data_IF_496844122005
#
_entry.id   IF_496844122005
#
_cell.length_a   1.000
_cell.length_b   1.000
_cell.length_c   1.000
_cell.angle_alpha   90.00
_cell.angle_beta   90.00
_cell.angle_gamma   90.00
#
_symmetry.space_group_name_H-M   'P 1'
#
loop_
_entity.id
_entity.type
_entity.pdbx_description
1 polymer ?
#
# COMPACT_ATOMS: atom_id res chain seq x y z
N UNK A 1 -42.81 2.01 -6.11
CA UNK A 1 -42.93 2.71 -6.68
C UNK A 1 -41.55 2.98 -7.31
N UNK A 2 -41.43 2.50 -8.74
CA UNK A 2 -40.35 2.57 -9.58
C UNK A 2 -39.46 4.11 -9.10
N UNK A 3 -38.56 3.80 -8.57
CA UNK A 3 -37.37 5.07 -8.67
C UNK A 3 -36.88 4.81 -9.84
N UNK A 4 -36.56 5.60 -10.64
CA UNK A 4 -35.95 5.75 -11.71
C UNK A 4 -34.93 6.45 -11.83
N UNK A 5 -33.88 5.23 -11.56
CA UNK A 5 -32.44 5.48 -11.40
C UNK A 5 -31.59 6.07 -12.31
N UNK A 6 -31.31 6.94 -12.46
CA UNK A 6 -30.52 7.54 -13.67
C UNK A 6 -28.81 7.52 -13.61
N UNK A 7 -28.32 7.85 -14.73
CA UNK A 7 -26.37 7.64 -14.36
C UNK A 7 -25.85 9.00 -13.29
N UNK A 8 -26.23 9.32 -13.34
CA UNK A 8 -26.09 10.85 -12.08
C UNK A 8 -26.03 9.89 -10.90
N UNK A 9 -27.06 8.59 -10.57
CA UNK A 9 -27.20 8.01 -9.17
C UNK A 9 -26.45 6.91 -8.77
N UNK A 10 -25.37 6.49 -9.76
CA UNK A 10 -24.11 5.78 -10.16
C UNK A 10 -22.85 6.07 -8.72
N UNK A 11 -22.90 5.37 -7.73
CA UNK A 11 -21.50 6.06 -7.13
C UNK A 11 -20.40 5.62 -7.56
N UNK A 12 -19.94 5.38 -9.00
CA UNK A 12 -18.95 5.12 -9.27
C UNK A 12 -19.08 6.06 -10.63
N UNK A 13 -20.00 6.66 -11.10
CA UNK A 13 -20.18 7.07 -11.90
C UNK A 13 -20.17 6.02 -13.73
N UNK A 14 -19.93 4.97 -13.21
CA UNK A 14 -19.82 4.09 -14.57
C UNK A 14 -20.44 2.75 -13.26
N UNK A 15 -20.60 1.41 -14.32
CA UNK A 15 -20.63 0.27 -13.69
C UNK A 15 -19.68 -0.60 -13.50
N UNK A 16 -18.90 -1.07 -12.84
CA UNK A 16 -17.69 -1.77 -12.75
C UNK A 16 -17.90 -2.68 -13.56
N UNK A 17 -16.37 -3.26 -14.49
CA UNK A 17 -16.34 -4.36 -14.90
C UNK A 17 -16.02 -5.53 -14.38
N UNK A 18 -17.44 -6.52 -14.16
CA UNK A 18 -17.04 -7.77 -13.54
C UNK A 18 -16.14 -8.39 -13.71
N UNK A 19 -15.78 -8.71 -14.95
CA UNK A 19 -14.03 -10.09 -15.59
C UNK A 19 -13.40 -9.45 -14.92
N UNK A 20 -13.25 -8.01 -14.45
CA UNK A 20 -11.65 -7.10 -14.39
C UNK A 20 -12.33 -7.34 -12.80
N UNK A 21 -12.71 -7.07 -12.14
CA UNK A 21 -12.84 -7.70 -10.50
C UNK A 21 -12.28 -9.05 -9.67
N UNK A 22 -13.45 -9.67 -11.20
CA UNK A 22 -12.69 -11.47 -10.70
C UNK A 22 -11.73 -11.96 -11.15
N UNK A 23 -11.12 -10.87 -11.59
CA UNK A 23 -9.36 -11.28 -12.58
C UNK A 23 -8.13 -10.73 -10.95
N UNK A 24 -8.40 -9.81 -10.49
CA UNK A 24 -8.07 -8.98 -9.53
C UNK A 24 -8.30 -9.99 -8.08
N UNK A 25 -9.66 -10.66 -7.75
CA UNK A 25 -9.90 -11.39 -6.83
C UNK A 25 -9.07 -12.46 -7.04
N UNK A 26 -8.73 -13.20 -8.35
CA UNK A 26 -8.44 -14.42 -8.54
C UNK A 26 -6.44 -13.91 -8.01
N UNK A 27 -6.10 -12.98 -8.57
CA UNK A 27 -4.62 -12.54 -8.45
C UNK A 27 -4.40 -12.42 -6.91
N UNK A 28 -5.34 -11.90 -5.96
CA UNK A 28 -4.99 -11.40 -4.70
C UNK A 28 -5.03 -12.92 -4.06
N UNK A 29 -5.77 -13.70 -4.35
CA UNK A 29 -6.53 -14.79 -3.47
C UNK A 29 -5.12 -15.24 -3.89
N UNK A 30 -4.61 -15.75 -5.30
CA UNK A 30 -3.46 -16.55 -5.48
C UNK A 30 -2.19 -16.43 -4.39
N UNK A 31 -2.10 -14.69 -4.60
CA UNK A 31 -0.79 -14.19 -4.12
C UNK A 31 -0.41 -14.69 -2.23
N UNK A 32 -1.95 -14.09 -2.04
CA UNK A 32 -2.13 -14.60 -0.06
C UNK A 32 -2.23 -15.56 0.14
N UNK A 33 -2.28 -16.67 -0.61
CA UNK A 33 -2.34 -17.92 -0.37
C UNK A 33 -0.93 -18.37 -0.18
N UNK A 34 -0.22 -18.19 -1.39
CA UNK A 34 1.20 -17.86 -1.62
C UNK A 34 1.98 -17.64 0.04
N UNK A 35 1.57 -16.39 0.28
CA UNK A 35 2.31 -15.64 1.42
C UNK A 35 1.79 -15.96 2.67
N UNK A 36 0.58 -16.74 2.77
CA UNK A 36 0.25 -17.59 4.12
C UNK A 36 1.08 -18.96 4.17
N UNK A 37 1.25 -19.59 3.23
CA UNK A 37 1.95 -21.02 3.02
C UNK A 37 3.76 -20.40 2.79
N UNK A 38 3.95 -19.74 2.71
CA UNK A 38 5.56 -19.58 2.63
C UNK A 38 5.83 -18.98 4.55
N UNK A 39 4.92 -17.80 5.09
CA UNK A 39 4.62 -17.44 6.45
C UNK A 39 4.91 -18.66 7.10
N UNK A 40 4.00 -19.49 7.34
CA UNK A 40 4.15 -20.34 7.88
C UNK A 40 5.33 -21.52 7.41
N UNK A 41 5.79 -21.70 6.37
CA UNK A 41 6.59 -22.59 6.11
C UNK A 41 8.21 -21.99 6.49
N UNK A 42 8.15 -20.58 6.47
CA UNK A 42 9.79 -20.23 6.74
C UNK A 42 9.43 -19.69 8.45
N UNK A 43 8.20 -19.25 8.85
CA UNK A 43 7.85 -18.92 10.42
C UNK A 43 8.70 -17.39 10.54
N UNK A 44 7.62 -17.13 9.32
CA UNK A 44 8.36 -15.51 9.19
C UNK A 44 6.69 -14.85 9.89
N UNK A 45 6.21 -14.59 11.31
CA UNK A 45 5.19 -14.62 11.55
C UNK A 45 4.48 -13.06 11.70
N UNK A 46 5.91 -12.41 11.46
CA UNK A 46 5.63 -10.43 10.62
C UNK A 46 4.91 -10.78 9.78
N UNK A 47 4.96 -11.83 8.45
CA UNK A 47 4.47 -11.89 6.96
C UNK A 47 2.90 -11.61 7.26
N UNK A 48 2.35 -11.69 8.68
CA UNK A 48 0.70 -12.31 8.83
C UNK A 48 0.28 -11.16 9.01
N UNK A 49 0.66 -9.72 10.02
CA UNK A 49 0.37 -8.60 9.98
C UNK A 49 0.32 -7.45 8.73
N UNK A 50 1.36 -7.84 7.88
CA UNK A 50 1.87 -7.13 6.83
C UNK A 50 1.28 -7.54 5.71
N UNK A 51 1.89 -8.84 4.75
CA UNK A 51 1.62 -9.27 3.41
C UNK A 51 0.08 -10.13 3.01
N UNK A 52 0.38 -10.66 4.48
CA UNK A 52 -1.33 -11.49 4.24
C UNK A 52 -2.38 -10.79 4.75
N UNK A 53 -2.54 -9.54 5.53
CA UNK A 53 -3.35 -8.58 6.10
C UNK A 53 -3.50 -7.53 4.72
N UNK A 54 -2.70 -7.44 3.78
CA UNK A 54 -2.73 -6.54 2.39
C UNK A 54 -3.76 -7.34 1.66
N UNK A 55 -3.43 -8.64 1.70
CA UNK A 55 -4.15 -9.62 0.40
C UNK A 55 -5.36 -9.59 0.61
N UNK A 56 -5.71 -9.91 2.34
CA UNK A 56 -7.13 -9.77 2.86
C UNK A 56 -8.00 -8.82 2.48
N UNK A 57 -7.29 -7.53 2.70
CA UNK A 57 -8.09 -6.16 2.35
C UNK A 57 -8.40 -5.78 1.10
N UNK A 58 -7.17 -6.16 0.02
CA UNK A 58 -7.28 -5.76 -1.29
C UNK A 58 -8.50 -7.21 -1.41
N UNK A 59 -8.77 -8.72 -1.44
CA UNK A 59 -9.57 -9.70 -1.35
C UNK A 59 -11.10 -9.07 -0.94
N UNK A 60 -11.21 -8.40 -0.04
CA UNK A 60 -12.40 -7.63 0.93
C UNK A 60 -12.98 -5.94 -0.16
N UNK A 61 -12.21 -5.58 -0.71
CA UNK A 61 -12.46 -4.39 -1.68
C UNK A 61 -12.24 -4.76 -2.93
N UNK A 62 -11.88 -5.83 -3.53
CA UNK A 62 -12.36 -6.24 -4.49
C UNK A 62 -13.75 -7.33 -4.86
N UNK A 63 -14.05 -7.93 -3.83
CA UNK A 63 -15.25 -8.56 -3.52
C UNK A 63 -16.47 -7.25 -3.19
N UNK A 64 -16.31 -6.13 -2.55
CA UNK A 64 -17.01 -5.17 -2.45
C UNK A 64 -17.33 -4.43 -3.97
N UNK A 65 -16.10 -4.43 -5.04
CA UNK A 65 -16.19 -4.48 -6.20
C UNK A 65 -17.49 -4.95 -7.32
N UNK A 66 -16.57 -6.53 -7.15
CA UNK A 66 -17.31 -7.47 -7.30
C UNK A 66 -19.44 -7.32 -7.58
N UNK A 67 -19.59 -6.97 -5.86
CA UNK A 67 -20.68 -6.58 -5.41
C UNK A 67 -21.57 -5.65 -6.30
N UNK A 68 -20.66 -4.66 -6.41
CA UNK A 68 -21.27 -2.96 -7.09
C UNK A 68 -21.07 -3.72 -8.92
N UNK A 69 -20.69 -4.35 -9.23
CA UNK A 69 -20.59 -4.48 -10.90
C UNK A 69 -22.52 -5.29 -11.11
N UNK A 70 -22.74 -6.07 -10.05
CA UNK A 70 -23.85 -6.77 -10.05
C UNK A 70 -25.51 -5.79 -9.36
N UNK A 71 -24.43 -4.98 -8.62
CA UNK A 71 -25.78 -4.17 -7.82
C UNK A 71 -25.36 -2.72 -7.71
N UNK A 72 -24.63 -1.89 -8.87
CA UNK A 72 -24.41 -0.70 -8.70
C UNK A 72 -24.92 0.67 -7.97
N UNK A 73 -26.37 0.98 -7.60
CA UNK A 73 -27.40 1.26 -6.95
C UNK A 73 -26.82 1.33 -5.07
N UNK A 74 -25.74 0.31 -4.79
CA UNK A 74 -26.14 -0.07 -3.24
C UNK A 74 -24.96 0.49 -2.96
N UNK A 75 -24.91 1.38 -1.54
CA UNK A 75 -23.89 2.13 -0.74
C UNK A 75 -22.41 0.89 -0.57
N UNK A 76 -23.53 0.51 0.36
CA UNK A 76 -22.84 -0.51 1.26
C UNK A 76 -21.18 -1.00 0.40
N UNK A 77 -21.11 -1.72 -0.86
CA UNK A 77 -20.36 -2.30 -1.70
C UNK A 77 -19.81 -1.69 -1.99
N UNK A 78 -19.75 -0.12 -2.31
CA UNK A 78 -19.05 0.73 -2.81
C UNK A 78 -18.13 1.24 -1.32
N UNK A 79 -18.86 1.34 -0.48
CA UNK A 79 -17.83 1.93 0.38
C UNK A 79 -16.91 0.93 1.20
N UNK A 80 -17.44 -0.31 1.17
CA UNK A 80 -16.73 -1.38 1.60
C UNK A 80 -15.75 -1.53 0.60
N UNK A 81 -15.26 -1.26 -0.21
CA UNK A 81 -14.38 -1.18 -1.93
C UNK A 81 -13.54 0.15 -1.19
N UNK A 82 -13.67 1.35 -1.10
CA UNK A 82 -13.26 2.20 -0.95
C UNK A 82 -12.67 2.68 0.28
N UNK A 83 -13.16 1.74 1.07
CA UNK A 83 -12.18 2.15 2.30
C UNK A 83 -11.34 1.10 2.66
N UNK A 84 -11.84 -0.08 2.50
CA UNK A 84 -10.77 -1.30 2.14
C UNK A 84 -9.49 -1.16 1.52
N UNK A 85 -9.74 -0.81 0.04
CA UNK A 85 -8.58 -0.59 -0.86
C UNK A 85 -7.77 0.49 -0.15
N UNK A 86 -8.37 1.59 0.25
CA UNK A 86 -7.67 2.83 0.96
C UNK A 86 -6.83 2.16 2.14
N UNK A 87 -6.69 1.30 3.10
CA UNK A 87 -6.34 0.55 3.84
C UNK A 87 -5.13 -0.96 3.17
N UNK A 88 -5.62 -0.93 2.40
CA UNK A 88 -4.66 -2.06 1.97
C UNK A 88 -3.43 -2.86 1.71
N UNK A 89 -2.69 -1.41 1.05
CA UNK A 89 -1.79 -1.55 0.92
C UNK A 89 -0.38 -0.93 2.12
N UNK A 90 -0.97 -0.78 3.41
CA UNK A 90 -0.11 -0.05 4.12
C UNK A 90 0.47 -1.25 4.66
N UNK A 91 -0.23 -2.03 5.26
CA UNK A 91 0.62 -3.41 5.68
C UNK A 91 1.58 -4.23 4.81
N UNK A 92 1.53 -3.54 3.72
CA UNK A 92 2.52 -4.27 2.66
C UNK A 92 3.44 -2.81 2.84
N UNK A 93 3.31 -2.15 2.98
CA UNK A 93 4.43 -0.50 3.66
C UNK A 93 5.77 -1.50 4.83
N UNK A 94 4.49 -1.47 5.80
CA UNK A 94 5.26 -1.93 6.87
C UNK A 94 6.42 -3.33 6.74
N UNK A 95 5.76 -4.13 5.37
CA UNK A 95 6.85 -5.15 5.15
C UNK A 95 8.28 -4.65 5.60
N UNK A 96 7.95 -3.70 4.17
CA UNK A 96 9.52 -3.22 3.49
C UNK A 96 10.24 -1.68 5.12
N UNK A 97 9.12 -1.56 5.99
CA UNK A 97 10.22 -0.91 6.88
C UNK A 97 10.68 -1.96 7.81
N UNK A 98 9.84 -3.57 8.11
CA UNK A 98 10.96 -4.35 8.76
C UNK A 98 11.80 -5.28 8.05
N UNK A 99 11.45 -5.26 6.70
CA UNK A 99 12.57 -5.93 5.72
C UNK A 99 14.37 -4.65 5.94
N UNK A 100 13.68 -3.55 5.77
CA UNK A 100 15.10 -2.46 5.94
C UNK A 100 15.77 -3.15 7.26
N UNK A 101 14.65 -2.79 8.20
CA UNK A 101 15.69 -3.07 9.74
C UNK A 101 16.33 -4.28 10.15
N UNK A 102 15.92 -5.46 9.13
CA UNK A 102 16.64 -6.86 9.36
C UNK A 102 18.02 -6.79 8.04
N UNK A 103 17.92 -6.00 6.67
CA UNK A 103 19.04 -5.69 6.27
C UNK A 103 19.98 -4.44 7.19
N UNK A 104 19.79 -3.78 7.89
CA UNK A 104 20.50 -2.66 8.33
C UNK A 104 21.20 -3.58 10.11
N UNK A 105 20.58 -4.53 10.31
CA UNK A 105 21.35 -5.18 11.15
C UNK A 105 22.42 -6.23 10.83
N UNK A 106 21.82 -7.00 9.68
CA UNK A 106 22.68 -7.71 8.89
C UNK A 106 24.23 -7.48 8.36
N UNK A 107 24.47 -5.94 7.83
CA UNK A 107 25.18 -5.64 6.86
C UNK A 107 25.95 -4.44 7.78
N UNK A 108 25.29 -3.71 9.07
CA UNK A 108 26.42 -2.43 10.47
C UNK A 108 25.10 -2.10 10.32
N UNK A 109 25.10 -1.79 11.85
CA UNK A 109 23.47 -0.70 12.38
C UNK A 109 25.09 0.98 12.29
N UNK A 110 25.87 0.80 11.89
CA UNK A 110 26.89 1.71 11.98
C UNK A 110 26.69 2.77 10.97
N UNK A 111 26.23 2.26 9.50
CA UNK A 111 25.98 2.50 7.95
C UNK A 111 24.61 3.76 8.43
N UNK A 112 23.87 3.09 9.61
CA UNK A 112 22.28 3.65 9.54
C UNK A 112 21.99 5.60 10.63
N UNK A 113 21.86 6.22 10.05
CA UNK A 113 21.27 6.96 10.90
C UNK A 113 20.29 6.96 12.27
N UNK A 114 19.29 5.64 11.50
CA UNK A 114 18.45 5.21 12.81
C UNK A 114 18.48 3.76 13.32
N UNK A 115 18.13 3.69 14.57
CA UNK A 115 18.20 1.94 14.81
C UNK A 115 17.18 1.50 13.98
N UNK A 116 17.21 0.34 13.55
CA UNK A 116 16.40 -0.69 12.83
C UNK A 116 14.68 -1.06 13.74
N UNK A 117 14.88 -0.86 14.74
CA UNK A 117 13.39 -0.49 15.65
C UNK A 117 12.98 1.29 15.86
N UNK A 118 13.88 2.06 15.24
CA UNK A 118 13.50 3.00 15.23
C UNK A 118 12.63 3.39 13.72
N UNK A 119 13.35 2.76 12.46
CA UNK A 119 12.34 2.63 11.42
C UNK A 119 11.18 2.19 11.45
N UNK A 120 11.04 0.89 11.70
CA UNK A 120 9.55 0.68 12.47
C UNK A 120 8.81 1.11 12.83
N UNK A 121 9.11 1.70 14.06
CA UNK A 121 8.16 2.57 14.71
C UNK A 121 7.74 3.87 14.09
N UNK A 122 8.76 4.58 13.44
CA UNK A 122 8.39 6.16 13.11
C UNK A 122 7.24 5.94 11.97
N UNK A 123 7.93 5.44 11.64
CA UNK A 123 7.64 5.26 9.50
C UNK A 123 5.45 4.27 9.43
N UNK A 124 5.80 3.86 10.35
CA UNK A 124 4.15 2.44 10.90
C UNK A 124 3.66 3.20 11.42
N UNK A 125 4.20 4.19 12.55
CA UNK A 125 2.68 5.32 13.35
C UNK A 125 2.42 6.48 12.11
N UNK A 126 3.77 6.77 11.25
CA UNK A 126 3.15 7.93 10.26
C UNK A 126 2.24 7.49 9.49
N UNK A 127 2.58 5.82 8.85
CA UNK A 127 1.37 5.08 7.87
C UNK A 127 -0.08 4.90 8.73
N UNK A 128 -0.02 4.63 9.79
CA UNK A 128 -1.41 4.17 10.65
C UNK A 128 -1.80 6.10 10.68
N UNK A 129 -1.00 6.43 10.95
CA UNK A 129 -2.05 8.38 11.14
C UNK A 129 -2.62 8.73 9.89
N UNK A 130 -1.86 8.53 8.82
CA UNK A 130 -2.29 8.93 7.62
C UNK A 130 -3.13 8.36 7.21
N UNK A 131 -3.44 6.55 7.21
CA UNK A 131 -4.80 5.63 7.31
C UNK A 131 -6.13 6.22 8.17
N UNK A 132 -5.77 6.56 9.46
CA UNK A 132 -6.99 7.44 10.26
C UNK A 132 -7.38 8.66 9.23
N UNK A 133 -6.93 9.22 9.32
CA UNK A 133 -6.81 10.34 7.98
C UNK A 133 -7.71 10.39 6.86
N UNK A 134 -6.96 9.36 6.17
CA UNK A 134 -7.68 9.09 4.91
C UNK A 134 -9.29 8.59 4.80
N UNK A 135 -9.28 7.32 6.20
CA UNK A 135 -10.38 6.87 6.44
C UNK A 135 -11.72 7.79 6.90
N UNK A 136 -11.45 8.79 7.72
CA UNK A 136 -12.10 9.96 8.12
C UNK A 136 -13.00 10.74 6.86
N UNK A 137 -11.33 11.09 5.99
CA UNK A 137 -12.11 11.49 4.35
C UNK A 137 -12.82 11.12 3.68
N UNK A 138 -12.55 9.66 3.46
CA UNK A 138 -13.32 8.93 2.80
C UNK A 138 -14.93 8.89 3.38
N UNK A 139 -14.76 8.48 4.69
CA UNK A 139 -16.64 8.36 5.15
C UNK A 139 -16.99 9.74 4.78
N UNK A 140 -16.48 10.82 5.25
CA UNK A 140 -17.10 12.25 5.22
C UNK A 140 -17.22 12.11 3.62
N UNK A 141 -16.54 11.87 2.28
CA UNK A 141 -17.19 11.80 1.29
C UNK A 141 -18.15 10.90 0.82
N UNK A 142 -18.27 9.90 1.03
CA UNK A 142 -19.30 8.56 0.89
C UNK A 142 -20.54 8.48 1.24
N UNK A 143 -21.15 10.08 1.92
CA UNK A 143 -22.57 9.50 2.57
C UNK A 143 -23.48 9.48 1.41
N UNK A 144 -24.79 8.85 1.57
CA UNK A 144 -25.92 8.71 0.39
C UNK A 144 -26.68 10.37 0.11
N UNK A 145 -26.36 11.36 1.38
CA UNK A 145 -27.27 12.83 1.06
C UNK A 145 -25.38 13.92 1.26
N UNK A 146 -24.78 13.71 1.16
CA UNK A 146 -23.67 14.39 1.39
C UNK A 146 -23.55 15.82 0.12
N UNK A 147 -23.49 16.66 0.53
CA UNK A 147 -23.26 18.36 0.34
C UNK A 147 -22.32 18.30 -0.89
N UNK A 148 -22.20 18.80 -1.76
CA UNK A 148 -20.73 19.43 -2.51
C UNK A 148 -19.97 19.61 -1.57
N UNK A 149 -20.29 20.58 -0.79
CA UNK A 149 -18.98 20.77 0.31
C UNK A 149 -18.21 19.86 1.37
N UNK A 150 -19.19 18.95 1.40
CA UNK A 150 -19.18 17.73 2.64
C UNK A 150 -18.12 16.88 1.73
N UNK A 151 -18.24 16.57 0.44
CA UNK A 151 -17.49 15.97 -0.94
C UNK A 151 -16.54 16.51 -0.86
N UNK A 152 -16.41 17.49 -0.98
CA UNK A 152 -15.40 18.57 -0.91
C UNK A 152 -13.99 18.33 0.18
N UNK A 153 -14.87 18.93 1.49
CA UNK A 153 -13.94 18.64 2.62
C UNK A 153 -13.72 16.88 2.79
N UNK A 154 -14.05 16.18 2.63
CA UNK A 154 -13.46 14.78 2.92
C UNK A 154 -12.55 14.27 1.89
N UNK A 155 -12.74 14.93 0.40
CA UNK A 155 -11.70 14.51 -0.82
C UNK A 155 -10.37 15.64 -0.16
N UNK A 156 -10.24 17.38 0.81
CA UNK A 156 -9.41 17.32 1.17
C UNK A 156 -8.94 17.16 2.25
N UNK A 157 -9.76 15.95 3.37
CA UNK A 157 -8.88 15.35 4.45
C UNK A 157 -8.47 14.09 3.99
N UNK A 158 -8.74 13.45 3.14
CA UNK A 158 -8.41 12.14 2.11
C UNK A 158 -6.51 12.36 1.84
N UNK A 159 -6.93 13.19 0.89
CA UNK A 159 -5.63 14.07 0.29
C UNK A 159 -4.17 14.44 1.44
N UNK A 160 -4.96 15.49 2.63
CA UNK A 160 -3.71 15.63 3.52
C UNK A 160 -3.29 13.92 4.23
N UNK A 161 -4.09 13.31 4.48
CA UNK A 161 -3.66 11.86 4.90
C UNK A 161 -2.33 11.31 3.66
N UNK A 162 -2.97 11.05 2.52
CA UNK A 162 -2.53 10.73 1.25
C UNK A 162 -0.90 11.40 1.30
N UNK A 163 -0.74 12.92 0.90
CA UNK A 163 0.16 13.72 1.11
C UNK A 163 0.96 13.50 2.25
N UNK A 164 0.37 13.37 3.69
CA UNK A 164 1.79 12.83 4.95
C UNK A 164 2.39 11.68 4.34
N UNK A 165 1.81 10.75 3.91
CA UNK A 165 2.10 9.05 4.12
C UNK A 165 2.94 9.11 2.42
N UNK A 166 2.92 9.51 1.37
CA UNK A 166 3.91 10.05 0.67
C UNK A 166 4.87 10.21 0.82
N UNK A 167 5.12 11.67 1.59
CA UNK A 167 6.25 12.50 1.91
C UNK A 167 7.21 11.55 2.98
N UNK A 168 6.27 10.84 4.04
CA UNK A 168 6.81 9.99 5.11
C UNK A 168 7.55 8.78 3.99
N UNK A 169 7.03 8.02 3.28
CA UNK A 169 7.64 7.48 2.09
C UNK A 169 9.49 7.69 1.32
N UNK A 170 8.84 8.92 0.83
CA UNK A 170 10.28 9.61 0.97
C UNK A 170 11.12 10.08 1.49
N UNK A 171 10.98 10.27 2.77
CA UNK A 171 11.58 10.48 3.60
C UNK A 171 12.43 8.91 4.06
N UNK A 172 11.81 8.02 3.96
CA UNK A 172 11.90 6.42 4.32
C UNK A 172 12.99 5.91 3.12
N UNK A 173 12.83 6.30 1.39
CA UNK A 173 13.66 6.31 0.47
C UNK A 173 15.12 6.63 0.42
N UNK A 174 15.14 8.48 1.01
CA UNK A 174 16.25 9.19 1.30
C UNK A 174 17.03 7.75 2.30
N UNK A 175 16.35 8.17 3.53
CA UNK A 175 17.01 7.11 4.47
C UNK A 175 17.88 5.75 4.00
N UNK A 176 16.82 4.97 3.13
CA UNK A 176 17.47 3.57 2.37
C UNK A 176 18.64 4.15 1.76
N UNK A 177 18.65 4.97 0.65
CA UNK A 177 19.15 5.27 -0.37
C UNK A 177 20.71 6.26 0.68
N UNK A 178 20.74 6.34 1.57
CA UNK A 178 21.76 6.98 2.47
C UNK A 178 22.58 5.93 3.03
N UNK A 179 22.30 5.10 3.74
CA UNK A 179 22.62 3.93 4.43
C UNK A 179 23.35 3.06 3.33
N UNK A 180 22.69 2.51 2.13
CA UNK A 180 23.25 2.02 0.91
C UNK A 180 24.53 2.32 0.70
N UNK A 181 24.79 3.93 0.56
CA UNK A 181 25.90 4.74 -0.37
C UNK A 181 26.43 4.80 0.79
N UNK A 182 26.48 4.80 1.99
CA UNK A 182 27.40 4.60 3.10
C UNK A 182 28.01 3.72 3.13
N UNK A 183 27.21 1.90 2.83
CA UNK A 183 27.59 1.14 3.45
C UNK A 183 28.61 0.73 2.19
N UNK A 184 28.66 0.70 0.91
CA UNK A 184 29.20 0.99 -0.15
C UNK A 184 30.69 2.00 -0.37
N UNK A 185 30.65 2.87 0.02
CA UNK A 185 31.46 3.63 0.20
C UNK A 185 32.41 3.92 1.51
N UNK A 186 32.05 2.61 2.42
CA UNK A 186 32.47 2.27 3.64
C UNK A 186 32.63 3.72 4.83
N UNK A 187 31.38 4.35 4.89
CA UNK A 187 31.38 5.97 5.71
C UNK A 187 30.28 5.40 7.03
N UNK A 188 31.06 5.06 7.96
CA UNK A 188 30.03 5.15 8.69
C UNK A 188 29.76 6.33 9.37
N UNK A 189 28.52 6.33 10.33
CA UNK A 189 27.82 7.89 11.05
C UNK A 189 28.35 7.85 12.54
N UNK A 190 28.40 6.36 13.34
CA UNK A 190 28.67 6.04 14.24
C UNK A 190 30.45 5.54 14.33
N UNK A 191 30.81 5.85 15.69
CA UNK A 191 32.56 5.44 15.71
C UNK A 191 32.18 3.85 15.52
N UNK A 192 32.58 3.19 14.55
CA UNK A 192 33.05 1.77 14.74
C UNK A 192 33.59 1.25 15.93
N UNK A 193 32.93 1.19 17.05
CA UNK A 193 33.50 0.10 18.23
C UNK A 193 33.67 -1.55 16.89
N UNK A 194 33.78 -2.18 18.27
CA UNK A 194 34.03 -3.59 17.69
C UNK A 194 32.88 -4.38 16.50
N UNK A 195 31.54 -3.43 15.66
CA UNK A 195 30.56 -3.75 15.13
C UNK A 195 31.46 -4.31 13.81
N UNK A 196 31.39 -5.57 13.20
CA UNK A 196 31.89 -5.99 12.18
C UNK A 196 30.80 -5.76 10.86
N UNK A 197 31.75 -5.11 9.90
CA UNK A 197 30.73 -4.62 8.64
C UNK A 197 30.48 -6.10 7.80
N UNK A 198 28.75 -6.68 7.69
CA UNK A 198 28.39 -7.56 7.45
C UNK A 198 28.69 -7.41 6.01
N UNK A 199 29.02 -8.86 5.06
CA UNK A 199 29.00 -8.64 3.66
C UNK A 199 27.82 -9.17 2.99
N UNK A 200 27.76 -7.89 2.28
CA UNK A 200 26.59 -8.14 1.16
C UNK A 200 26.26 -9.13 0.36
N UNK A 201 26.24 -10.29 0.14
CA UNK A 201 25.77 -11.50 -0.51
C UNK A 201 25.11 -11.08 -1.46
N UNK A 202 24.97 -11.93 -2.83
CA UNK A 202 24.20 -11.88 -3.92
C UNK A 202 22.45 -12.05 -3.15
N UNK A 203 22.21 -12.94 -2.52
CA UNK A 203 20.76 -13.17 -1.82
C UNK A 203 20.43 -11.66 -1.31
N UNK A 204 21.29 -10.61 -0.49
CA UNK A 204 20.64 -9.48 0.09
C UNK A 204 20.50 -8.53 -1.05
N UNK A 205 21.67 -8.71 -2.08
CA UNK A 205 21.09 -7.52 -3.40
C UNK A 205 19.88 -8.14 -3.71
N UNK A 206 19.47 -9.07 -4.18
CA UNK A 206 18.09 -9.70 -4.74
C UNK A 206 17.10 -9.14 -4.42
N UNK A 207 17.29 -9.25 -2.22
CA UNK A 207 16.25 -8.67 -1.41
C UNK A 207 16.02 -7.41 -1.81
N UNK A 208 17.16 -6.88 -1.75
CA UNK A 208 17.07 -5.21 -2.03
C UNK A 208 16.47 -4.39 -3.36
N UNK A 209 17.01 -5.09 -4.33
CA UNK A 209 16.14 -4.80 -5.62
C UNK A 209 14.37 -4.99 -5.39
N UNK A 210 14.29 -6.13 -5.12
CA UNK A 210 12.79 -6.72 -4.67
C UNK A 210 12.30 -5.61 -3.52
N UNK A 211 12.83 -5.13 -2.65
CA UNK A 211 12.20 -3.99 -2.21
C UNK A 211 11.91 -2.43 -3.18
N UNK A 212 13.30 -2.27 -3.78
CA UNK A 212 12.97 -0.97 -4.16
C UNK A 212 11.75 -1.45 -5.69
N UNK A 213 12.05 -2.09 -5.94
CA UNK A 213 10.24 -2.75 -6.80
C UNK A 213 9.23 -2.31 -6.75
N UNK A 214 9.28 -3.23 -4.98
CA UNK A 214 7.92 -3.02 -4.65
C UNK A 214 7.43 -1.73 -3.98
N UNK A 215 8.42 -0.70 -3.69
CA UNK A 215 8.62 0.89 -3.01
C UNK A 215 7.97 1.64 -4.35
N UNK A 216 8.88 1.34 -5.26
CA UNK A 216 8.22 2.09 -6.78
C UNK A 216 6.58 1.88 -7.06
N UNK A 217 5.98 0.71 -6.92
CA UNK A 217 5.10 0.48 -7.50
C UNK A 217 3.89 1.01 -6.10
N UNK A 218 4.59 1.00 -4.66
CA UNK A 218 3.31 1.40 -3.70
C UNK A 218 3.61 2.80 -3.83
N UNK A 219 4.86 3.76 -4.09
CA UNK A 219 4.50 4.83 -4.60
C UNK A 219 3.92 5.65 -6.12
N UNK A 220 4.20 4.93 -7.05
CA UNK A 220 3.14 5.50 -8.32
C UNK A 220 1.85 5.39 -7.61
N UNK A 221 0.84 4.10 -6.41
CA UNK A 221 -0.08 4.20 -6.34
C UNK A 221 -0.45 5.77 -5.31
N UNK A 222 0.23 5.89 -4.55
CA UNK A 222 -0.01 6.74 -3.83
C UNK A 222 0.43 7.93 -4.53
N UNK A 223 0.71 8.27 -5.67
CA UNK A 223 1.02 9.41 -6.68
C UNK A 223 -0.46 9.32 -6.98
N UNK A 224 -1.11 8.40 -7.99
CA UNK A 224 -2.18 7.88 -8.37
C UNK A 224 -3.25 8.79 -6.61
N UNK A 225 -3.29 8.16 -5.82
CA UNK A 225 -4.30 8.48 -5.17
C UNK A 225 -3.97 9.94 -4.95
N UNK A 226 -2.91 10.86 -4.49
CA UNK A 226 -2.72 12.37 -4.49
C UNK A 226 -3.71 12.74 -5.93
N UNK A 227 -3.93 12.28 -7.04
CA UNK A 227 -4.05 13.05 -8.15
C UNK A 227 -5.71 12.62 -8.16
N UNK A 228 -6.84 11.21 -7.75
CA UNK A 228 -7.72 10.97 -7.31
C UNK A 228 -8.79 12.34 -6.71
N UNK A 229 -7.72 12.42 -5.27
CA UNK A 229 -8.52 13.07 -4.17
C UNK A 229 -7.77 14.75 -4.58
N UNK A 230 -7.07 15.39 -5.53
CA UNK A 230 -7.05 16.25 -5.75
C UNK A 230 -8.24 16.69 -7.02
N UNK A 231 -8.48 15.95 -7.98
CA UNK A 231 -9.58 15.65 -8.93
C UNK A 231 -10.84 15.70 -8.50
N UNK A 232 -11.06 15.10 -7.24
CA UNK A 232 -12.28 14.79 -6.11
C UNK A 232 -13.10 13.96 -6.84
N UNK A 233 -13.89 13.50 -5.74
CA UNK A 233 -14.69 12.19 -6.33
C UNK A 233 -15.62 12.22 -7.48
N UNK A 234 -16.22 13.67 -8.23
CA UNK A 234 -16.43 13.73 -9.17
C UNK A 234 -15.69 13.84 -10.45
N UNK A 235 -14.39 13.62 -10.38
CA UNK A 235 -13.75 14.04 -11.59
C UNK A 235 -13.68 12.62 -12.31
N UNK A 236 -12.88 13.26 -13.62
CA UNK A 236 -12.71 12.34 -14.62
C UNK A 236 -11.60 11.02 -14.03
N UNK A 237 -10.53 11.18 -13.07
CA UNK A 237 -9.91 10.28 -12.63
C UNK A 237 -10.45 9.14 -11.89
N UNK A 238 -11.71 9.77 -10.86
CA UNK A 238 -12.45 8.76 -10.13
C UNK A 238 -13.52 8.12 -11.33
N UNK A 239 -14.20 8.84 -11.96
CA UNK A 239 -15.37 8.07 -12.98
C UNK A 239 -14.73 7.20 -14.46
N UNK A 240 -13.27 7.04 -14.68
CA UNK A 240 -12.44 6.22 -15.24
C UNK A 240 -12.47 5.00 -14.85
N UNK A 241 -12.38 4.07 -15.28
CA UNK A 241 -12.54 2.46 -14.43
C UNK A 241 -10.92 2.28 -14.67
N UNK A 242 -10.72 3.16 -15.73
CA UNK A 242 -9.10 1.66 -16.42
C UNK A 242 -7.90 2.86 -15.20
N UNK A 243 -8.06 3.86 -15.05
CA UNK A 243 -7.25 4.52 -14.15
C UNK A 243 -6.97 3.70 -12.77
N UNK A 244 -8.38 3.70 -12.47
CA UNK A 244 -8.18 2.86 -11.03
C UNK A 244 -7.76 1.43 -11.01
N UNK A 245 -7.79 0.84 -12.24
CA UNK A 245 -7.68 -1.07 -12.24
C UNK A 245 -5.75 -0.87 -12.13
N UNK A 246 -5.32 0.12 -13.44
CA UNK A 246 -4.07 0.38 -13.74
C UNK A 246 -3.46 0.38 -12.51
N UNK A 247 -3.59 2.33 -12.32
CA UNK A 247 -2.57 2.34 -11.33
C UNK A 247 -2.85 2.17 -9.66
N UNK A 248 -3.93 1.28 -9.42
CA UNK A 248 -4.09 0.88 -7.86
C UNK A 248 -4.21 -0.82 -7.57
N UNK A 249 -5.56 -0.95 -8.68
CA UNK A 249 -5.26 -2.98 -8.75
C UNK A 249 -3.59 -3.02 -9.18
N UNK A 250 -3.20 -3.13 -10.43
CA UNK A 250 -1.71 -3.42 -10.70
C UNK A 250 -0.79 -3.49 -10.13
N UNK A 251 -0.46 -1.92 -9.72
CA UNK A 251 0.55 -1.59 -9.05
C UNK A 251 0.70 -2.14 -7.44
N UNK A 252 -0.56 -2.99 -6.68
CA UNK A 252 -0.32 -3.54 -5.89
C UNK A 252 -0.36 -4.61 -5.65
N UNK A 253 -1.31 -5.45 -6.74
CA UNK A 253 -0.97 -7.07 -7.18
C UNK A 253 0.65 -7.53 -7.67
N UNK A 254 1.53 -6.15 -8.29
CA UNK A 254 2.82 -6.34 -8.91
C UNK A 254 3.79 -6.22 -7.75
N UNK A 255 3.38 -5.22 -6.48
CA UNK A 255 4.10 -5.24 -5.47
C UNK A 255 3.76 -6.71 -4.45
N UNK A 256 2.94 -6.77 -4.21
CA UNK A 256 2.96 -8.20 -3.75
C UNK A 256 3.60 -9.43 -4.10
N UNK A 257 2.97 -9.52 -6.11
CA UNK A 257 4.14 -10.61 -6.49
C UNK A 257 5.10 -11.04 -6.21
N UNK A 258 6.13 -9.70 -6.31
CA UNK A 258 7.29 -9.36 -6.08
C UNK A 258 7.84 -9.73 -5.19
N UNK A 259 7.08 -9.39 -3.98
CA UNK A 259 7.41 -9.83 -2.27
C UNK A 259 7.63 -11.23 -2.19
N UNK A 260 6.39 -11.71 -2.97
CA UNK A 260 5.92 -13.81 -3.16
C UNK A 260 7.11 -14.42 -3.73
N UNK A 261 7.52 -14.19 -4.92
CA UNK A 261 8.87 -14.09 -5.86
C UNK A 261 10.12 -14.01 -5.13
N UNK A 262 10.38 -13.34 -4.45
CA UNK A 262 11.48 -12.94 -3.57
C UNK A 262 11.29 -12.76 -2.11
N UNK A 263 10.94 -14.27 -1.28
CA UNK A 263 10.74 -14.34 -0.89
C UNK A 263 11.62 -13.96 0.64
N UNK A 264 11.35 -13.49 1.67
CA UNK A 264 12.53 -13.22 2.26
C UNK A 264 13.01 -14.37 3.71
N UNK A 265 12.38 -15.57 3.51
CA UNK A 265 12.83 -16.47 4.43
C UNK A 265 13.68 -17.26 3.83
N UNK A 266 14.51 -16.53 2.21
CA UNK A 266 15.35 -17.70 1.49
C UNK A 266 16.44 -17.28 1.92
N UNK A 267 16.20 -15.85 1.85
CA UNK A 267 17.70 -14.41 1.90
C UNK A 267 17.66 -13.76 2.99
N UNK A 268 17.11 -14.07 3.87
CA UNK A 268 17.08 -13.21 5.17
C UNK A 268 17.19 -14.75 5.85
#
# INVERSE_FOLDING_TARGET
GSSNNTQDDLQYGYVPTEWVCITFLSIFGISTFFHTVQAFYSRLWWLIPSAILCGFLELTGWSGRLWSSQNPFLDKPYIMQAVTLIIAPTPLVAANFVLLGRIIRRLGPQYSRLTPRRYTIIFVSCDIISLVVQAIGGSVASGTQTSASQVNLGSNIALGGTVFQLVAIVVYCSCAAEFLTRYAYDRPIRSAGEATRGVMGRPLKRMLYAMSIMTAFIVVRTIYRVIEFVDGWNGKVNTTQWYFVVFDGIMISLAMLTLNAFHPGVYL
#
